data_IF_201498801041
#
_entry.id   IF_201498801041
#
_cell.length_a   1.000
_cell.length_b   1.000
_cell.length_c   1.000
_cell.angle_alpha   90.00
_cell.angle_beta   90.00
_cell.angle_gamma   90.00
#
_symmetry.space_group_name_H-M   'P 1'
#
loop_
_entity.id
_entity.type
_entity.pdbx_description
1 polymer ?
#
# COMPACT_ATOMS: atom_id res chain seq x y z
N UNK A 1 -19.29 -0.79 -7.42
CA UNK A 1 -18.75 -0.48 -6.06
C UNK A 1 -19.32 -1.92 -5.27
N UNK A 2 -20.56 -1.65 -4.85
CA UNK A 2 -21.84 -2.31 -4.24
C UNK A 2 -21.73 -4.25 -4.65
N UNK A 3 -21.70 -4.47 -5.97
CA UNK A 3 -21.54 -6.01 -6.71
C UNK A 3 -20.62 -6.82 -6.17
N UNK A 4 -19.23 -5.78 -6.07
CA UNK A 4 -17.92 -6.42 -4.94
C UNK A 4 -17.91 -7.66 -3.91
N UNK A 5 -19.28 -7.00 -3.16
CA UNK A 5 -19.89 -7.83 -2.26
C UNK A 5 -20.23 -9.67 -2.70
N UNK A 6 -20.19 -9.44 -3.54
CA UNK A 6 -20.59 -11.08 -4.50
C UNK A 6 -18.96 -12.03 -4.21
N UNK A 7 -18.35 -11.49 -3.48
CA UNK A 7 -16.73 -12.09 -3.42
C UNK A 7 -16.61 -12.46 -2.01
N UNK A 8 -17.46 -12.14 -1.29
CA UNK A 8 -17.85 -12.24 0.03
C UNK A 8 -18.61 -13.13 0.62
N UNK A 9 -18.59 -13.62 1.79
CA UNK A 9 -19.42 -14.57 2.25
C UNK A 9 -20.70 -14.00 3.01
N UNK A 10 -21.91 -14.82 2.46
CA UNK A 10 -23.06 -13.57 3.04
C UNK A 10 -22.21 -12.77 4.25
N UNK A 11 -22.18 -13.11 5.36
CA UNK A 11 -21.98 -12.97 6.49
C UNK A 11 -21.15 -11.55 6.49
N UNK A 12 -20.39 -11.23 5.82
CA UNK A 12 -19.48 -10.12 5.57
C UNK A 12 -20.30 -8.83 4.89
N UNK A 13 -21.45 -9.44 4.32
CA UNK A 13 -22.23 -8.46 3.05
C UNK A 13 -22.51 -6.98 3.71
N UNK A 14 -23.26 -6.97 5.04
CA UNK A 14 -23.45 -5.89 5.73
C UNK A 14 -22.11 -5.21 6.32
N UNK A 15 -21.20 -5.46 6.87
CA UNK A 15 -19.82 -4.90 6.94
C UNK A 15 -19.85 -4.01 5.54
N UNK A 16 -19.47 -5.27 4.73
CA UNK A 16 -19.16 -4.76 3.68
C UNK A 16 -19.74 -3.08 2.98
N UNK A 17 -21.43 -3.31 2.92
CA UNK A 17 -21.92 -1.89 2.58
C UNK A 17 -21.73 -0.94 3.71
N UNK A 18 -21.45 -1.19 4.82
CA UNK A 18 -20.50 -0.08 6.13
C UNK A 18 -19.69 0.69 5.78
N UNK A 19 -18.88 -0.67 5.46
CA UNK A 19 -17.40 -0.01 4.35
C UNK A 19 -17.52 1.12 3.69
N UNK A 20 -18.52 0.56 2.58
CA UNK A 20 -18.30 1.09 1.27
C UNK A 20 -19.05 2.50 1.77
N UNK A 21 -19.76 2.93 2.77
CA UNK A 21 -20.54 4.02 3.14
C UNK A 21 -19.67 4.96 3.65
N UNK A 22 -19.11 4.24 4.25
CA UNK A 22 -17.47 5.12 5.05
C UNK A 22 -16.75 5.64 4.44
N UNK A 23 -16.41 4.98 3.43
CA UNK A 23 -15.68 4.91 2.41
C UNK A 23 -16.34 6.68 1.64
N UNK A 24 -17.05 6.29 1.00
CA UNK A 24 -18.12 7.14 0.31
C UNK A 24 -17.96 8.41 0.89
N UNK A 25 -18.81 8.52 1.63
CA UNK A 25 -18.28 9.61 2.94
C UNK A 25 -17.52 10.30 2.93
N UNK A 26 -16.27 9.44 3.22
CA UNK A 26 -14.81 10.37 3.10
C UNK A 26 -14.40 10.90 2.13
N UNK A 27 -14.77 10.28 0.78
CA UNK A 27 -15.02 10.40 -0.24
C UNK A 27 -15.28 11.85 -0.87
N UNK A 28 -16.39 12.15 -0.47
CA UNK A 28 -17.49 12.99 -0.46
C UNK A 28 -17.19 14.60 0.33
N UNK A 29 -16.85 13.74 2.09
CA UNK A 29 -16.28 15.01 2.97
C UNK A 29 -15.02 15.80 2.35
N UNK A 30 -14.06 14.58 1.74
CA UNK A 30 -12.81 15.67 1.13
C UNK A 30 -13.05 16.37 -0.05
N UNK A 31 -13.82 15.54 -1.05
CA UNK A 31 -14.05 16.95 -2.12
C UNK A 31 -14.65 18.01 -1.32
N UNK A 32 -16.05 18.44 -0.16
CA UNK A 32 -16.48 19.15 -0.52
C UNK A 32 -15.51 20.29 0.17
N UNK A 33 -14.87 19.71 0.95
CA UNK A 33 -13.62 20.51 2.09
C UNK A 33 -12.67 20.62 0.93
N UNK A 34 -11.97 20.46 0.23
CA UNK A 34 -11.01 20.43 -0.69
C UNK A 34 -11.77 21.50 -1.50
N UNK A 35 -12.99 22.22 -2.13
CA UNK A 35 -13.35 22.83 -3.04
C UNK A 35 -13.45 23.76 -1.92
N UNK A 36 -13.96 24.04 -0.70
CA UNK A 36 -14.15 24.86 0.07
C UNK A 36 -13.11 25.78 0.73
N UNK A 37 -12.44 25.27 0.36
CA UNK A 37 -10.91 25.81 0.72
C UNK A 37 -10.27 26.29 -0.38
N UNK A 38 -10.86 26.22 -1.43
CA UNK A 38 -10.21 26.60 -3.01
C UNK A 38 -9.07 26.22 -3.33
N UNK A 39 -8.52 24.91 -3.13
CA UNK A 39 -7.26 24.55 -3.54
C UNK A 39 -7.44 24.44 -5.35
N UNK A 40 -6.81 25.11 -6.22
CA UNK A 40 -6.71 24.62 -7.53
C UNK A 40 -6.95 23.64 -8.03
N UNK A 41 -8.08 22.86 -8.60
CA UNK A 41 -8.27 21.85 -9.20
C UNK A 41 -8.48 21.02 -8.83
N UNK A 42 -9.41 21.49 -7.54
CA UNK A 42 -10.17 20.77 -6.14
C UNK A 42 -8.92 19.74 -6.03
N UNK A 43 -7.81 19.76 -5.50
CA UNK A 43 -7.00 18.63 -5.71
C UNK A 43 -6.30 18.81 -4.46
N UNK A 44 -6.17 17.94 -3.37
CA UNK A 44 -5.37 18.07 -2.34
C UNK A 44 -4.21 18.59 -2.26
N UNK A 45 -3.87 19.43 -1.20
CA UNK A 45 -1.98 19.95 -1.43
C UNK A 45 -1.20 18.86 -1.15
N UNK A 46 -0.07 19.15 -1.39
CA UNK A 46 1.32 18.16 -1.06
C UNK A 46 1.64 17.40 -1.84
N UNK A 47 0.64 17.08 -3.05
CA UNK A 47 1.47 16.67 -4.25
C UNK A 47 1.04 17.21 -5.79
N UNK A 48 2.26 17.73 -6.52
CA UNK A 48 2.54 18.27 -7.44
C UNK A 48 2.08 16.86 -8.38
N UNK A 49 2.14 15.68 -8.87
CA UNK A 49 2.08 14.91 -9.73
C UNK A 49 0.87 14.75 -9.77
N UNK A 50 -0.63 15.46 -9.00
CA UNK A 50 -1.73 14.49 -9.44
C UNK A 50 -2.32 15.73 -10.40
N UNK A 51 -1.91 16.83 -10.80
CA UNK A 51 -2.25 18.03 -11.86
C UNK A 51 -1.79 17.52 -13.17
N UNK A 52 -0.57 16.52 -12.97
CA UNK A 52 -0.08 15.67 -14.65
C UNK A 52 -1.06 14.98 -14.43
N UNK A 53 -1.49 13.92 -13.54
CA UNK A 53 -2.41 12.70 -14.05
C UNK A 53 -3.82 13.70 -14.26
N UNK A 54 -4.16 14.17 -14.08
CA UNK A 54 -5.29 14.83 -14.45
C UNK A 54 -5.37 15.21 -15.74
N UNK A 55 -4.34 16.15 -16.18
CA UNK A 55 -3.88 16.91 -17.43
C UNK A 55 -3.72 15.74 -18.69
N UNK A 56 -2.94 14.58 -18.22
CA UNK A 56 -3.07 13.68 -18.79
C UNK A 56 -3.93 12.87 -19.29
N UNK A 57 -4.80 12.94 -18.48
CA UNK A 57 -6.37 11.87 -18.94
C UNK A 57 -7.04 12.88 -19.28
N UNK A 58 -7.13 14.01 -19.41
CA UNK A 58 -7.78 14.81 -20.38
C UNK A 58 -7.39 15.24 -21.57
N UNK A 59 -6.19 15.10 -21.52
CA UNK A 59 -5.27 14.76 -23.16
C UNK A 59 -5.69 13.61 -24.01
N UNK A 60 -5.61 12.38 -23.00
CA UNK A 60 -5.97 11.21 -23.63
C UNK A 60 -7.43 11.05 -24.46
N UNK A 61 -8.27 11.78 -23.40
CA UNK A 61 -10.23 11.87 -23.88
C UNK A 61 -9.95 12.33 -24.59
N UNK A 62 -9.61 13.47 -25.00
CA UNK A 62 -9.62 14.45 -26.01
C UNK A 62 -9.31 13.95 -27.63
N UNK A 63 -8.01 12.61 -27.15
CA UNK A 63 -7.55 12.43 -27.98
C UNK A 63 -8.57 10.56 -28.71
N UNK A 64 -9.19 9.94 -27.76
CA UNK A 64 -10.31 9.52 -27.84
C UNK A 64 -11.60 9.71 -28.25
N UNK A 65 -11.81 10.71 -28.64
CA UNK A 65 -13.18 11.67 -29.37
C UNK A 65 -12.69 11.78 -30.66
N UNK A 66 -11.24 12.14 -30.69
CA UNK A 66 -11.12 12.68 -32.27
C UNK A 66 -10.16 11.49 -33.19
N UNK A 67 -9.75 10.51 -32.80
CA UNK A 67 -9.48 9.60 -33.18
C UNK A 67 -9.46 8.27 -33.12
N UNK A 68 -9.76 7.69 -34.35
CA UNK A 68 -10.30 5.89 -34.22
C UNK A 68 -9.07 5.26 -34.11
N UNK A 69 -7.88 5.68 -33.42
CA UNK A 69 -6.76 4.92 -33.54
C UNK A 69 -5.94 5.67 -32.42
N UNK A 70 -5.19 5.18 -30.98
CA UNK A 70 -4.70 6.15 -30.63
C UNK A 70 -3.37 5.77 -29.68
N UNK A 71 -2.53 6.20 -30.18
CA UNK A 71 -0.97 5.91 -29.72
C UNK A 71 -0.60 6.70 -28.52
N UNK A 72 -1.05 5.52 -27.15
CA UNK A 72 -0.56 6.19 -25.71
C UNK A 72 0.86 6.51 -25.69
N UNK A 73 1.75 5.75 -26.76
CA UNK A 73 3.12 6.05 -26.42
C UNK A 73 3.62 7.29 -26.40
N UNK A 74 2.93 8.25 -27.93
CA UNK A 74 3.62 9.07 -27.42
C UNK A 74 2.91 10.55 -26.56
N UNK A 75 1.83 10.15 -25.84
CA UNK A 75 0.99 10.98 -24.80
C UNK A 75 1.51 10.53 -23.29
N UNK A 76 1.63 9.14 -23.11
CA UNK A 76 2.69 9.03 -21.80
C UNK A 76 3.47 8.36 -22.05
N UNK A 77 4.94 8.49 -21.03
CA UNK A 77 5.89 8.00 -20.96
C UNK A 77 5.45 6.34 -19.99
N UNK A 78 6.06 5.50 -20.37
CA UNK A 78 5.51 3.93 -19.76
C UNK A 78 5.60 3.65 -18.70
N UNK A 79 6.39 4.41 -17.66
CA UNK A 79 5.88 4.71 -16.04
C UNK A 79 4.80 5.80 -16.28
N UNK A 80 3.77 4.73 -15.44
CA UNK A 80 1.97 5.31 -15.28
C UNK A 80 1.13 5.77 -16.42
N UNK A 81 1.74 4.76 -17.23
CA UNK A 81 1.15 4.70 -18.11
C UNK A 81 -0.55 4.01 -18.37
N UNK A 82 -0.30 2.51 -17.52
CA UNK A 82 -1.72 2.26 -16.98
C UNK A 82 -2.51 2.85 -16.58
N UNK A 83 -2.44 3.98 -15.03
CA UNK A 83 -3.31 4.72 -14.47
C UNK A 83 -3.43 5.68 -15.38
N UNK A 84 -3.14 6.53 -16.08
CA UNK A 84 -3.32 7.50 -16.93
C UNK A 84 -4.22 7.51 -17.98
N UNK A 85 -4.36 5.98 -18.45
CA UNK A 85 -5.10 5.33 -19.83
C UNK A 85 -6.31 4.78 -18.73
N UNK A 86 -5.99 4.16 -17.53
CA UNK A 86 -7.60 4.24 -17.05
C UNK A 86 -8.52 5.73 -17.19
N UNK A 87 -7.79 6.46 -16.23
CA UNK A 87 -8.27 7.93 -15.90
C UNK A 87 -8.68 8.44 -17.01
N UNK A 88 -8.07 8.33 -18.45
CA UNK A 88 -8.46 8.76 -19.54
C UNK A 88 -9.75 8.37 -20.01
N UNK A 89 -9.71 6.74 -20.08
CA UNK A 89 -11.24 6.34 -20.37
C UNK A 89 -12.23 6.59 -19.13
N UNK A 90 -11.85 6.88 -18.07
CA UNK A 90 -12.75 7.55 -16.64
C UNK A 90 -13.71 9.16 -17.24
N UNK A 91 -12.40 9.92 -18.03
CA UNK A 91 -12.80 11.43 -18.30
C UNK A 91 -13.23 11.30 -19.67
N UNK A 92 -12.93 10.60 -20.50
CA UNK A 92 -13.89 9.76 -21.57
C UNK A 92 -15.23 9.69 -21.73
N UNK A 93 -15.84 8.70 -20.65
CA UNK A 93 -16.84 8.07 -20.49
C UNK A 93 -17.83 9.24 -19.94
N UNK A 94 -17.17 10.14 -18.74
CA UNK A 94 -17.61 11.18 -18.28
C UNK A 94 -18.11 12.08 -19.11
N UNK A 95 -16.82 12.05 -20.06
CA UNK A 95 -17.62 13.49 -20.72
C UNK A 95 -16.69 15.00 -20.34
N UNK A 96 -16.66 15.03 -18.58
CA UNK A 96 -14.91 15.35 -18.34
C UNK A 96 -14.51 15.06 -17.59
N UNK A 97 -13.24 15.63 -17.04
CA UNK A 97 -12.54 15.65 -16.20
C UNK A 97 -13.04 15.74 -14.63
N UNK A 98 -13.33 14.80 -13.82
CA UNK A 98 -13.51 14.48 -12.62
C UNK A 98 -13.01 13.83 -11.32
N UNK A 99 -12.54 15.24 -10.89
CA UNK A 99 -11.42 14.87 -9.64
C UNK A 99 -12.31 13.64 -8.42
N UNK A 100 -13.56 13.52 -8.42
CA UNK A 100 -14.64 13.01 -7.81
C UNK A 100 -14.52 11.76 -8.24
N UNK A 101 -14.36 11.29 -9.45
CA UNK A 101 -14.60 10.04 -10.07
C UNK A 101 -13.10 9.64 -10.14
N UNK A 102 -12.20 10.27 -10.44
CA UNK A 102 -10.83 9.47 -9.85
C UNK A 102 -10.49 8.92 -8.56
N UNK A 103 -11.24 10.17 -7.57
CA UNK A 103 -11.07 9.57 -5.87
C UNK A 103 -11.53 7.86 -5.75
N UNK A 104 -13.52 8.25 -6.31
CA UNK A 104 -14.12 7.10 -6.15
C UNK A 104 -13.52 6.15 -6.97
N UNK A 105 -13.07 6.10 -8.50
CA UNK A 105 -11.71 5.00 -8.38
C UNK A 105 -11.10 4.30 -7.90
N UNK A 106 -10.32 4.80 -6.87
CA UNK A 106 -8.83 4.79 -6.05
C UNK A 106 -9.53 4.40 -4.83
N UNK A 107 -10.41 4.86 -4.61
CA UNK A 107 -11.60 4.23 -3.27
C UNK A 107 -11.93 2.87 -3.81
N UNK A 108 -12.70 2.24 -5.00
CA UNK A 108 -13.17 0.94 -5.31
C UNK A 108 -12.09 0.09 -5.72
N UNK A 109 -10.39 0.76 -5.59
CA UNK A 109 -9.35 -0.01 -6.14
C UNK A 109 -8.83 -0.04 -4.50
N UNK A 110 -9.00 0.49 -3.46
CA UNK A 110 -8.98 -0.26 -1.89
C UNK A 110 -9.56 -0.93 -1.64
N UNK A 111 -10.85 -1.32 -1.72
CA UNK A 111 -11.81 -2.00 -1.20
C UNK A 111 -11.53 -3.32 -1.91
N UNK A 112 -11.36 -3.44 -3.38
CA UNK A 112 -10.74 -4.81 -4.01
C UNK A 112 -9.65 -4.98 -3.32
N UNK A 113 -8.49 -4.27 -3.02
CA UNK A 113 -7.18 -4.97 -2.01
C UNK A 113 -7.76 -5.75 -0.69
N UNK A 114 -8.55 -5.09 -0.29
CA UNK A 114 -9.64 -5.33 1.21
C UNK A 114 -9.95 -7.11 0.92
N UNK A 115 -10.51 -7.27 -0.15
CA UNK A 115 -11.35 -8.29 -0.93
C UNK A 115 -9.97 -9.62 -1.32
N UNK A 116 -9.10 -9.00 -2.16
CA UNK A 116 -7.93 -9.74 -2.39
C UNK A 116 -7.45 -10.11 -0.89
N UNK A 117 -6.98 -9.31 0.07
CA UNK A 117 -6.63 -9.77 1.56
C UNK A 117 -7.39 -10.56 2.07
N UNK A 118 -8.78 -10.49 2.13
CA UNK A 118 -9.46 -11.62 2.75
C UNK A 118 -9.15 -12.75 2.02
N UNK A 119 -9.29 -13.06 0.44
CA UNK A 119 -8.75 -14.61 0.57
C UNK A 119 -7.23 -14.86 0.44
N UNK A 120 -6.85 -14.22 0.26
CA UNK A 120 -5.45 -14.40 0.40
C UNK A 120 -4.75 -14.92 2.12
N UNK A 121 -5.53 -14.07 3.16
CA UNK A 121 -5.53 -14.74 4.41
C UNK A 121 -6.39 -16.33 4.60
N UNK A 122 -7.38 -16.47 3.65
CA UNK A 122 -7.74 -18.37 3.65
C UNK A 122 -6.55 -18.87 3.37
N UNK A 123 -6.08 -18.32 2.53
CA UNK A 123 -4.94 -19.25 1.54
C UNK A 123 -3.77 -19.15 2.71
N UNK A 124 -3.72 -18.25 3.66
CA UNK A 124 -2.16 -18.70 4.40
C UNK A 124 -2.64 -19.22 5.63
N UNK A 125 -4.00 -18.73 6.15
CA UNK A 125 -4.62 -19.08 7.47
C UNK A 125 -5.76 -20.39 7.63
N UNK A 126 -5.95 -21.20 6.48
CA UNK A 126 -7.30 -21.76 6.54
C UNK A 126 -8.30 -22.04 7.57
N UNK A 127 -7.63 -22.78 9.07
CA UNK A 127 -8.46 -22.63 10.00
C UNK A 127 -8.55 -21.43 10.91
N UNK A 128 -8.16 -20.62 10.40
CA UNK A 128 -8.69 -19.23 11.36
C UNK A 128 -9.44 -18.29 10.86
N UNK A 129 -10.75 -18.33 11.03
CA UNK A 129 -11.78 -17.71 9.95
C UNK A 129 -12.00 -16.27 10.70
N UNK A 130 -11.62 -15.87 12.50
CA UNK A 130 -11.50 -14.56 12.79
C UNK A 130 -9.99 -13.69 11.91
N UNK A 131 -8.62 -14.52 11.62
CA UNK A 131 -8.17 -13.96 10.69
C UNK A 131 -8.63 -13.48 9.51
N UNK A 132 -9.51 -14.03 8.63
CA UNK A 132 -10.08 -13.96 7.62
C UNK A 132 -11.27 -12.33 7.67
N UNK A 133 -11.77 -12.89 8.67
CA UNK A 133 -12.90 -11.28 8.85
C UNK A 133 -11.56 -10.17 9.33
N UNK A 134 -10.81 -10.17 10.30
CA UNK A 134 -10.05 -9.11 9.98
C UNK A 134 -9.04 -8.68 8.96
N UNK A 135 -8.54 -9.47 8.72
CA UNK A 135 -7.85 -9.10 7.23
C UNK A 135 -8.63 -8.34 6.58
N UNK A 136 -10.09 -8.76 6.15
CA UNK A 136 -10.99 -7.21 5.17
C UNK A 136 -11.03 -6.04 6.04
N UNK A 137 -11.61 -6.18 7.14
CA UNK A 137 -11.70 -5.01 8.16
C UNK A 137 -10.07 -4.28 8.40
N UNK A 138 -9.35 -4.74 8.72
CA UNK A 138 -8.17 -3.68 9.00
C UNK A 138 -7.53 -3.51 7.56
N UNK A 139 -7.88 -4.14 6.41
CA UNK A 139 -7.20 -3.79 5.06
C UNK A 139 -8.34 -2.79 4.67
N UNK A 140 -9.54 -2.75 4.97
CA UNK A 140 -10.67 -1.76 4.36
C UNK A 140 -10.71 -0.38 5.21
N UNK A 141 -10.09 0.05 6.21
CA UNK A 141 -9.81 0.77 7.16
C UNK A 141 -8.07 1.83 7.35
N UNK A 142 -7.11 0.50 6.96
CA UNK A 142 -5.55 1.00 6.80
C UNK A 142 -5.54 2.45 6.37
N UNK A 143 -4.67 3.30 6.96
CA UNK A 143 -4.73 4.66 7.26
C UNK A 143 -3.87 5.21 5.88
N UNK A 144 -3.30 4.33 5.75
CA UNK A 144 -2.20 5.18 4.19
C UNK A 144 -3.13 4.73 2.96
N UNK A 145 -4.17 3.38 2.73
CA UNK A 145 -4.37 3.18 1.75
C UNK A 145 -5.95 4.12 1.96
N UNK A 146 -6.50 4.83 2.54
CA UNK A 146 -7.66 5.45 3.15
C UNK A 146 -7.60 7.15 2.39
N UNK A 147 -6.20 7.28 3.05
CA UNK A 147 -5.74 8.67 2.56
C UNK A 147 -5.37 8.54 0.95
N UNK A 148 -4.48 7.98 0.43
CA UNK A 148 -4.16 7.91 -0.38
C UNK A 148 -4.53 7.35 -1.80
N UNK A 149 -5.86 6.97 -1.43
CA UNK A 149 -7.21 6.88 -2.44
C UNK A 149 -8.09 7.83 -2.55
N UNK A 150 -7.70 9.22 -2.01
CA UNK A 150 -7.78 10.67 -2.25
C UNK A 150 -7.52 11.32 -2.63
N UNK A 151 -6.31 11.02 -2.77
CA UNK A 151 -5.03 11.87 -4.35
C UNK A 151 -5.33 10.66 -5.26
N UNK A 152 -5.33 11.60 -6.31
CA UNK A 152 -5.03 11.36 -7.74
C UNK A 152 -3.45 10.43 -7.93
N UNK A 153 -3.72 9.91 -7.99
CA UNK A 153 -1.82 9.23 -7.72
C UNK A 153 -2.28 7.40 -7.78
N UNK A 154 -1.10 6.68 -8.40
CA UNK A 154 -1.14 5.49 -9.19
C UNK A 154 -1.05 4.45 -7.94
N UNK A 155 -0.67 5.07 -6.75
CA UNK A 155 -0.42 4.30 -5.64
C UNK A 155 -0.87 3.14 -5.16
N UNK A 156 -2.01 3.34 -5.21
CA UNK A 156 -3.24 2.50 -4.91
C UNK A 156 -3.41 1.56 -5.81
N UNK A 157 -3.37 1.67 -7.02
CA UNK A 157 -3.38 0.94 -8.24
C UNK A 157 -1.73 -0.41 -7.97
N UNK A 158 -0.61 0.10 -7.57
CA UNK A 158 0.27 -0.49 -7.71
C UNK A 158 0.07 -1.32 -6.14
N UNK A 159 -0.56 -0.98 -5.25
CA UNK A 159 -0.42 -1.40 -4.22
C UNK A 159 -1.34 -2.86 -4.38
N UNK A 160 -2.26 -2.18 -5.28
CA UNK A 160 -3.50 -3.76 -6.01
C UNK A 160 -2.60 -4.97 -6.73
N UNK A 161 -2.06 -4.16 -7.72
CA UNK A 161 -1.14 -5.20 -8.04
C UNK A 161 -0.20 -5.97 -7.13
N UNK A 162 0.52 -5.42 -6.28
CA UNK A 162 1.46 -5.97 -5.90
C UNK A 162 0.51 -6.90 -4.45
N UNK A 163 -0.54 -6.71 -4.16
CA UNK A 163 -0.98 -7.73 -3.08
C UNK A 163 -1.51 -9.17 -4.27
N UNK A 164 -2.25 -8.80 -5.51
CA UNK A 164 -2.65 -9.45 -6.40
C UNK A 164 -1.34 -10.61 -6.58
N UNK A 165 0.09 -9.98 -6.83
CA UNK A 165 0.76 -10.81 -7.30
C UNK A 165 1.14 -11.66 -6.48
N UNK A 166 1.55 -11.19 -5.00
CA UNK A 166 1.62 -12.48 -3.80
C UNK A 166 0.68 -13.30 -3.54
N UNK A 167 -0.63 -12.80 -3.63
CA UNK A 167 -1.60 -13.77 -3.47
C UNK A 167 -1.29 -14.74 -4.47
N UNK A 168 -1.28 -14.58 -5.87
CA UNK A 168 -1.10 -15.69 -6.80
C UNK A 168 -0.15 -16.42 -6.74
N UNK A 169 0.88 -16.01 -6.25
CA UNK A 169 2.50 -16.43 -6.05
C UNK A 169 2.31 -17.27 -4.93
N UNK A 170 1.12 -17.03 -3.89
CA UNK A 170 1.43 -18.70 -2.79
C UNK A 170 0.38 -19.00 -2.90
N UNK A 171 -0.42 -19.60 -3.89
CA UNK A 171 -1.86 -19.84 -3.95
C UNK A 171 -0.93 -20.62 -5.63
N UNK A 172 0.00 -20.24 -6.40
CA UNK A 172 0.93 -20.97 -7.31
C UNK A 172 -0.18 -21.01 -8.37
N UNK A 173 -0.71 -19.77 -8.92
CA UNK A 173 -1.03 -19.69 -10.29
C UNK A 173 -0.14 -19.19 -11.55
N UNK A 174 0.31 -19.93 -11.75
CA UNK A 174 1.93 -19.33 -12.62
C UNK A 174 0.84 -19.00 -13.80
N UNK A 175 0.55 -19.12 -14.44
CA UNK A 175 -0.27 -18.84 -15.48
C UNK A 175 -0.92 -17.43 -15.59
N UNK A 176 -0.75 -17.01 -14.69
CA UNK A 176 -1.82 -15.31 -14.43
C UNK A 176 -0.75 -14.65 -14.11
N UNK A 177 0.58 -15.12 -13.39
CA UNK A 177 1.50 -14.15 -13.23
C UNK A 177 2.02 -13.16 -13.90
N UNK A 178 2.30 -13.73 -15.39
CA UNK A 178 3.00 -12.67 -16.63
C UNK A 178 2.01 -11.46 -17.24
N UNK A 179 0.67 -12.40 -16.63
CA UNK A 179 -0.57 -10.76 -16.95
C UNK A 179 -0.30 -9.87 -15.81
N UNK A 180 0.02 -10.31 -14.75
CA UNK A 180 0.70 -9.45 -13.68
C UNK A 180 1.47 -8.45 -13.62
N UNK A 181 2.25 -9.09 -14.09
CA UNK A 181 3.64 -8.59 -14.70
C UNK A 181 3.85 -7.51 -15.42
N UNK A 182 3.49 -8.31 -16.52
CA UNK A 182 2.77 -6.68 -17.53
C UNK A 182 1.96 -5.83 -16.97
N UNK A 183 0.90 -5.90 -16.40
CA UNK A 183 0.68 -5.35 -16.06
C UNK A 183 1.32 -4.08 -15.13
N UNK A 184 1.62 -4.63 -14.07
CA UNK A 184 3.32 -3.99 -13.20
C UNK A 184 3.99 -3.12 -14.52
N UNK A 185 4.25 -3.72 -15.44
CA UNK A 185 5.31 -3.05 -16.64
C UNK A 185 4.65 -1.09 -16.78
N UNK A 186 3.46 -1.42 -17.40
CA UNK A 186 2.83 -0.22 -17.54
C UNK A 186 2.23 0.82 -16.51
N UNK A 187 2.71 0.29 -15.09
CA UNK A 187 2.94 1.19 -14.15
C UNK A 187 3.66 1.56 -13.32
N UNK A 188 5.31 0.96 -13.50
CA UNK A 188 5.92 0.85 -13.11
C UNK A 188 7.08 -0.33 -13.42
N UNK A 189 7.65 0.37 -14.73
CA UNK A 189 8.81 -0.82 -15.08
C UNK A 189 9.78 -1.70 -14.42
N UNK A 190 10.49 -0.93 -13.16
CA UNK A 190 11.20 -1.32 -12.54
C UNK A 190 10.73 -2.30 -11.09
N UNK A 191 9.57 -1.69 -10.91
CA UNK A 191 8.80 -3.20 -10.16
C UNK A 191 8.57 -4.88 -10.54
N UNK A 192 8.30 -4.52 -12.51
CA UNK A 192 8.00 -5.29 -13.45
C UNK A 192 9.20 -6.58 -13.40
N UNK A 193 10.57 -6.04 -13.01
CA UNK A 193 11.86 -6.29 -13.41
C UNK A 193 11.61 -7.10 -12.18
N UNK A 194 11.95 -6.35 -11.05
CA UNK A 194 12.00 -6.68 -9.48
C UNK A 194 11.47 -8.17 -9.47
N UNK A 195 9.61 -8.55 -9.98
CA UNK A 195 9.14 -9.60 -9.92
C UNK A 195 9.28 -10.87 -10.57
N UNK A 196 9.93 -10.65 -11.82
CA UNK A 196 9.96 -11.44 -13.05
C UNK A 196 11.69 -12.24 -12.18
N UNK A 197 12.40 -11.25 -11.81
CA UNK A 197 13.69 -11.78 -10.54
C UNK A 197 13.05 -12.51 -9.39
N UNK A 198 12.55 -11.80 -9.07
CA UNK A 198 11.61 -12.96 -7.67
C UNK A 198 10.74 -14.07 -7.87
N UNK A 199 10.59 -14.15 -9.06
CA UNK A 199 9.88 -15.55 -9.69
C UNK A 199 11.28 -16.51 -10.52
N UNK A 200 12.06 -15.91 -10.58
CA UNK A 200 13.70 -17.22 -11.21
C UNK A 200 13.90 -17.64 -9.98
N UNK A 201 13.68 -16.69 -8.47
CA UNK A 201 14.24 -16.57 -7.69
C UNK A 201 13.48 -18.10 -6.65
N UNK A 202 12.42 -17.99 -6.78
CA UNK A 202 11.28 -18.68 -6.42
C UNK A 202 11.37 -19.90 -6.59
N UNK A 203 11.44 -20.28 -8.11
CA UNK A 203 11.56 -21.59 -9.08
C UNK A 203 12.62 -22.21 -9.06
N UNK A 204 13.66 -21.58 -8.60
CA UNK A 204 15.10 -21.92 -8.64
C UNK A 204 14.99 -22.92 -7.11
N UNK A 205 14.41 -21.98 -5.96
CA UNK A 205 14.20 -22.56 -4.34
C UNK A 205 13.45 -24.05 -4.80
N UNK A 206 12.12 -23.74 -5.66
CA UNK A 206 11.91 -25.30 -5.39
C UNK A 206 12.26 -26.29 -6.36
N UNK A 207 12.78 -25.80 -7.39
CA UNK A 207 13.94 -27.06 -8.19
C UNK A 207 14.56 -27.40 -7.12
N UNK A 208 15.72 -26.80 -6.65
CA UNK A 208 16.34 -27.45 -5.35
C UNK A 208 15.95 -28.32 -4.19
N UNK A 209 14.53 -27.92 -3.99
CA UNK A 209 13.72 -28.60 -2.89
C UNK A 209 13.14 -29.76 -3.71
N UNK A 210 13.47 -29.81 -4.53
CA UNK A 210 12.33 -31.30 -5.28
C UNK A 210 13.51 -31.90 -6.18
N UNK A 211 15.21 -31.70 -6.19
CA UNK A 211 16.24 -32.95 -6.35
C UNK A 211 16.74 -33.10 -4.45
N UNK A 212 15.62 -33.13 -3.20
CA UNK A 212 16.31 -33.61 -2.43
C UNK A 212 17.82 -33.24 -1.97
N UNK A 213 18.15 -32.13 -2.03
CA UNK A 213 19.19 -31.52 -1.77
C UNK A 213 19.34 -31.18 0.20
N UNK A 214 19.07 -32.82 0.50
CA UNK A 214 19.46 -32.28 2.08
C UNK A 214 20.67 -32.77 2.62
N UNK A 215 21.74 -31.66 2.78
CA UNK A 215 21.52 -31.46 4.66
C UNK A 215 22.79 -30.51 5.23
N UNK A 216 23.68 -30.14 4.24
CA UNK A 216 24.76 -29.14 4.90
C UNK A 216 24.50 -27.52 3.79
N UNK A 217 23.96 -27.43 2.41
CA UNK A 217 24.31 -26.49 1.51
C UNK A 217 22.49 -25.96 1.47
N UNK A 218 21.77 -26.20 2.41
CA UNK A 218 20.22 -25.82 3.03
C UNK A 218 20.62 -24.47 3.79
N UNK A 219 21.62 -24.87 5.02
CA UNK A 219 22.08 -23.98 5.81
C UNK A 219 22.83 -22.34 5.27
N UNK A 220 23.46 -22.65 3.95
CA UNK A 220 24.05 -21.36 3.61
C UNK A 220 23.22 -20.36 2.60
N UNK A 221 21.58 -21.06 2.06
CA UNK A 221 20.68 -20.77 1.64
C UNK A 221 20.07 -19.85 2.34
N UNK A 222 19.57 -20.58 3.64
CA UNK A 222 18.66 -19.46 4.68
C UNK A 222 19.99 -18.42 5.11
N UNK A 223 21.16 -18.75 5.42
CA UNK A 223 22.33 -17.38 6.01
C UNK A 223 21.94 -16.31 5.21
N UNK A 224 22.16 -16.63 3.38
CA UNK A 224 22.15 -15.57 2.53
C UNK A 224 21.09 -14.94 2.68
N UNK A 225 19.65 -15.72 2.90
CA UNK A 225 18.44 -15.11 2.97
C UNK A 225 18.45 -14.58 4.15
N UNK A 226 18.79 -15.06 5.45
CA UNK A 226 18.87 -14.38 6.50
C UNK A 226 19.78 -12.76 6.23
N UNK A 227 20.95 -12.98 5.99
CA UNK A 227 21.05 -11.93 5.37
C UNK A 227 20.22 -10.45 4.37
N UNK A 228 19.52 -10.84 3.37
CA UNK A 228 18.61 -9.96 2.96
C UNK A 228 17.87 -9.00 3.78
N UNK A 229 16.92 -10.01 5.06
CA UNK A 229 16.73 -10.09 5.27
C UNK A 229 16.72 -8.56 6.46
N UNK A 230 18.41 -8.82 7.25
CA UNK A 230 19.02 -7.83 7.24
C UNK A 230 19.41 -6.98 6.96
N UNK A 231 19.23 -7.11 5.68
CA UNK A 231 19.88 -6.06 4.96
C UNK A 231 18.54 -5.10 4.52
N UNK A 232 17.27 -5.69 4.21
CA UNK A 232 16.35 -5.03 4.20
C UNK A 232 15.64 -4.00 5.09
N UNK A 233 16.10 -4.81 7.23
CA UNK A 233 15.74 -4.14 7.97
C UNK A 233 17.09 -2.58 8.26
N UNK A 234 18.43 -2.96 7.71
CA UNK A 234 19.21 -2.02 8.03
C UNK A 234 19.08 -1.07 6.78
N UNK A 235 18.38 -1.15 5.10
CA UNK A 235 18.12 0.08 4.82
C UNK A 235 16.78 0.37 5.28
N UNK A 236 15.43 -0.05 5.44
CA UNK A 236 14.19 0.53 6.30
C UNK A 236 14.51 1.19 7.35
N UNK A 237 16.12 0.55 7.87
CA UNK A 237 16.36 1.96 9.31
C UNK A 237 16.92 2.89 8.61
N UNK A 238 17.82 2.62 8.11
CA UNK A 238 18.58 3.69 7.30
C UNK A 238 17.89 4.76 6.54
N UNK A 239 16.67 4.53 5.93
CA UNK A 239 15.68 5.01 5.20
C UNK A 239 15.06 6.09 6.16
N UNK A 240 15.09 5.71 7.82
CA UNK A 240 14.79 6.67 8.81
C UNK A 240 15.92 7.25 9.50
N UNK A 241 17.06 6.53 9.21
CA UNK A 241 18.26 7.89 9.95
C UNK A 241 18.68 8.41 9.28
N UNK A 242 19.26 8.27 7.57
CA UNK A 242 19.68 9.54 6.76
C UNK A 242 18.45 10.33 6.31
N UNK A 243 17.73 10.90 7.46
CA UNK A 243 16.72 11.50 7.61
C UNK A 243 16.71 12.11 8.96
N UNK A 244 17.65 11.68 9.83
CA UNK A 244 17.97 11.88 11.80
C UNK A 244 17.87 13.56 11.41
N UNK A 245 19.15 13.76 10.36
CA UNK A 245 19.59 15.10 10.50
C UNK A 245 18.34 16.51 9.50
N UNK A 246 17.52 15.60 8.76
CA UNK A 246 16.28 16.56 8.62
C UNK A 246 15.28 16.81 10.24
N UNK A 247 14.91 15.81 10.44
CA UNK A 247 14.08 15.00 11.59
C UNK A 247 14.52 16.20 12.56
N UNK A 248 15.79 16.41 13.06
CA UNK A 248 16.34 17.31 14.01
C UNK A 248 16.52 18.79 13.62
N UNK A 249 16.94 19.01 12.20
CA UNK A 249 16.60 20.47 11.49
C UNK A 249 14.88 20.79 11.82
N UNK A 250 14.11 20.18 11.24
CA UNK A 250 12.86 20.35 11.55
C UNK A 250 11.68 20.30 12.60
N UNK A 251 12.88 19.71 13.92
CA UNK A 251 12.57 19.92 15.39
C UNK A 251 13.20 20.90 15.88
N UNK A 252 13.80 21.05 15.29
CA UNK A 252 14.99 22.93 16.32
C UNK A 252 14.15 24.02 15.33
N UNK A 253 13.53 23.56 14.08
CA UNK A 253 13.16 24.66 12.95
C UNK A 253 11.45 24.99 13.64
N UNK A 254 10.87 24.37 13.72
CA UNK A 254 9.43 24.46 13.89
C UNK A 254 9.40 24.29 15.50
N UNK A 255 8.33 25.44 15.96
CA UNK A 255 7.85 25.14 17.33
C UNK A 255 7.18 24.08 17.11
N UNK A 256 7.94 22.56 18.73
CA UNK A 256 7.45 21.89 19.42
C UNK A 256 5.99 21.68 19.17
N UNK A 257 5.70 23.02 19.45
CA UNK A 257 3.72 22.36 19.90
C UNK A 257 2.97 22.61 18.58
N UNK A 258 3.75 23.02 17.14
CA UNK A 258 2.88 22.66 16.13
C UNK A 258 2.75 21.33 15.63
N UNK A 259 3.87 20.28 16.63
CA UNK A 259 4.15 19.13 16.16
C UNK A 259 2.81 18.69 16.84
N UNK A 260 3.01 18.81 18.34
CA UNK A 260 2.35 18.22 19.05
C UNK A 260 0.29 18.63 18.65
N UNK A 261 0.18 19.71 18.16
CA UNK A 261 -1.49 20.08 17.38
C UNK A 261 -1.44 19.47 16.25
N UNK A 262 -0.59 19.21 15.51
CA UNK A 262 -0.99 18.47 14.12
C UNK A 262 -0.42 16.98 14.33
N UNK A 263 0.06 16.23 15.42
CA UNK A 263 -0.43 14.92 15.84
C UNK A 263 -1.38 13.80 16.00
N UNK A 264 -2.71 14.49 16.20
CA UNK A 264 -3.37 14.00 15.85
C UNK A 264 -3.93 13.54 14.67
N UNK A 265 -4.14 14.57 13.99
CA UNK A 265 -4.34 14.54 12.17
C UNK A 265 -3.69 13.68 11.79
N UNK A 266 -1.95 13.80 11.94
CA UNK A 266 -0.92 13.30 11.11
C UNK A 266 -1.43 11.80 11.54
N UNK A 267 -1.82 11.12 12.58
CA UNK A 267 -2.43 10.10 13.19
C UNK A 267 -3.06 9.72 12.34
N UNK A 268 -4.15 10.06 12.20
CA UNK A 268 -5.11 9.59 11.62
C UNK A 268 -4.97 10.00 9.84
N UNK A 269 -3.65 10.73 9.61
CA UNK A 269 -3.52 10.97 8.33
C UNK A 269 -4.59 12.20 7.62
N UNK A 270 -4.70 12.94 8.19
CA UNK A 270 -5.82 14.18 7.93
C UNK A 270 -5.17 15.37 7.44
N UNK A 271 -3.96 15.17 7.14
CA UNK A 271 -2.91 16.21 7.49
C UNK A 271 -3.01 17.80 6.59
N UNK A 272 -3.96 17.13 5.48
CA UNK A 272 -4.51 18.06 4.37
C UNK A 272 -5.29 19.21 4.96
N UNK A 273 -6.40 18.85 6.37
CA UNK A 273 -6.86 19.70 7.24
C UNK A 273 -6.38 20.81 7.68
N UNK A 274 -5.18 20.67 7.95
CA UNK A 274 -3.91 21.75 8.53
C UNK A 274 -2.79 22.27 7.77
N UNK A 275 -3.77 21.99 6.24
CA UNK A 275 -2.02 22.80 4.95
C UNK A 275 -2.20 24.34 5.01
N UNK A 276 -0.94 24.82 5.12
CA UNK A 276 -0.67 26.24 5.19
C UNK A 276 -1.32 26.35 3.71
N UNK A 277 -2.42 27.51 3.99
CA UNK A 277 -3.11 27.80 2.16
C UNK A 277 -2.36 28.70 1.45
N UNK A 278 -1.06 29.45 2.10
CA UNK A 278 -0.27 30.09 1.29
C UNK A 278 0.53 29.09 0.48
N UNK A 279 0.98 27.97 1.34
CA UNK A 279 1.99 27.59 0.04
C UNK A 279 1.63 25.96 -0.15
N UNK A 280 1.50 26.31 -1.40
CA UNK A 280 0.69 25.13 -2.66
C UNK A 280 1.21 24.06 -2.68
N UNK A 281 2.44 23.93 -1.81
CA UNK A 281 2.77 22.63 -1.36
C UNK A 281 3.13 22.62 -0.22
N UNK A 282 3.04 21.69 1.03
CA UNK A 282 3.81 20.69 2.17
C UNK A 282 5.21 20.84 1.48
N UNK A 283 5.89 21.38 2.30
CA UNK A 283 7.54 20.91 2.53
C UNK A 283 7.82 19.45 2.64
N UNK A 284 8.64 18.82 2.01
CA UNK A 284 8.66 17.41 1.84
C UNK A 284 9.01 16.88 3.09
N UNK A 285 9.31 17.83 4.25
CA UNK A 285 9.80 17.34 5.49
C UNK A 285 8.35 17.53 5.91
N UNK A 286 7.73 18.30 6.13
CA UNK A 286 5.68 18.11 6.58
C UNK A 286 5.06 16.81 6.09
N UNK A 287 5.10 16.58 5.08
CA UNK A 287 4.68 15.50 4.07
C UNK A 287 5.63 13.94 4.65
N UNK A 288 7.05 13.99 5.48
CA UNK A 288 7.70 13.18 5.52
C UNK A 288 7.22 13.04 7.11
N UNK A 289 7.35 13.72 8.12
CA UNK A 289 6.75 13.77 9.30
C UNK A 289 5.36 13.37 9.68
N UNK A 290 4.42 13.69 8.85
CA UNK A 290 3.37 13.24 8.91
C UNK A 290 3.04 11.93 8.67
N UNK A 291 3.71 11.46 7.55
CA UNK A 291 3.82 9.54 7.59
C UNK A 291 4.51 9.10 8.38
N UNK A 292 5.89 9.82 8.98
CA UNK A 292 6.04 8.64 10.36
C UNK A 292 5.26 8.91 11.43
N UNK A 293 4.42 9.67 11.68
CA UNK A 293 3.12 10.04 12.72
C UNK A 293 1.95 8.78 12.39
N UNK A 294 1.94 8.40 11.28
CA UNK A 294 0.72 7.47 10.80
C UNK A 294 1.08 6.28 11.14
N UNK A 295 0.22 5.60 11.90
CA UNK A 295 0.43 4.18 13.15
C UNK A 295 0.70 3.47 11.79
N UNK A 296 0.20 3.17 11.04
CA UNK A 296 0.77 2.14 9.71
C UNK A 296 2.11 2.44 9.18
N UNK A 297 2.39 3.58 9.17
CA UNK A 297 4.00 3.76 8.61
C UNK A 297 4.80 3.51 9.24
N UNK A 298 4.22 3.57 10.83
CA UNK A 298 5.30 3.11 11.99
C UNK A 298 5.57 2.07 12.51
N UNK A 299 4.10 1.78 12.67
CA UNK A 299 4.05 0.40 13.76
C UNK A 299 3.86 -0.87 12.89
N UNK A 300 3.22 -0.67 11.69
CA UNK A 300 3.03 -2.18 10.99
C UNK A 300 4.36 -2.83 10.66
N UNK A 301 5.66 -1.98 9.87
CA UNK A 301 6.70 -2.41 9.79
C UNK A 301 7.67 -3.26 10.85
N UNK A 302 6.98 -2.79 12.54
CA UNK A 302 7.90 -2.86 13.64
C UNK A 302 7.31 -3.96 13.99
N UNK A 303 5.56 -4.16 13.93
CA UNK A 303 5.01 -5.53 14.25
C UNK A 303 5.21 -6.86 13.52
N UNK A 304 5.57 -5.95 12.36
CA UNK A 304 6.23 -7.27 10.80
C UNK A 304 7.48 -8.10 11.60
N UNK A 305 8.76 -7.12 11.51
CA UNK A 305 9.98 -7.56 12.32
C UNK A 305 10.01 -8.37 13.50
N UNK A 306 8.95 -7.94 14.08
CA UNK A 306 9.04 -9.13 15.60
C UNK A 306 7.96 -10.30 15.40
N UNK A 307 7.29 -9.92 14.26
CA UNK A 307 6.61 -11.05 13.79
C UNK A 307 6.82 -12.52 13.45
N UNK A 308 8.01 -11.88 11.88
CA UNK A 308 8.80 -12.53 11.00
C UNK A 308 9.99 -13.65 12.15
N UNK A 309 10.82 -12.84 12.87
CA UNK A 309 11.76 -13.18 14.11
C UNK A 309 10.79 -14.91 15.04
N UNK A 310 9.51 -14.49 15.05
CA UNK A 310 8.93 -15.58 15.60
C UNK A 310 8.39 -16.82 14.52
N UNK A 311 8.23 -16.07 13.45
CA UNK A 311 8.02 -17.28 12.48
C UNK A 311 9.25 -18.01 12.03
N UNK A 312 10.28 -17.45 12.27
CA UNK A 312 11.83 -17.96 12.07
C UNK A 312 11.90 -19.48 12.98
N UNK A 313 11.65 -19.30 14.24
CA UNK A 313 11.55 -20.22 15.30
C UNK A 313 11.07 -21.24 15.07
N UNK A 314 9.68 -21.47 14.50
CA UNK A 314 8.42 -22.12 14.25
C UNK A 314 9.06 -22.81 13.01
N UNK A 315 10.34 -22.68 11.74
CA UNK A 315 10.55 -23.18 10.73
C UNK A 315 9.50 -23.66 10.23
N UNK A 316 8.34 -22.82 9.41
CA UNK A 316 7.28 -23.12 8.33
C UNK A 316 8.56 -22.54 7.05
N UNK A 317 8.84 -23.15 6.19
CA UNK A 317 9.30 -23.59 5.25
C UNK A 317 8.87 -22.58 4.45
N UNK A 318 8.20 -23.13 3.97
CA UNK A 318 6.71 -22.32 2.84
C UNK A 318 6.76 -20.76 3.18
N UNK A 319 6.52 -20.64 3.98
CA UNK A 319 5.69 -19.27 4.71
C UNK A 319 7.38 -18.37 5.32
N UNK A 320 8.80 -18.69 5.54
CA UNK A 320 9.24 -18.08 5.16
C UNK A 320 10.34 -18.11 4.05
N UNK A 321 9.95 -19.02 3.26
CA UNK A 321 10.38 -18.51 1.27
C UNK A 321 9.83 -16.96 1.16
N UNK A 322 8.16 -16.81 1.59
CA UNK A 322 7.62 -16.23 0.98
C UNK A 322 8.04 -14.51 1.75
N UNK A 323 8.16 -15.26 2.92
CA UNK A 323 8.54 -13.71 3.75
C UNK A 323 10.04 -13.06 3.24
N UNK A 324 11.25 -13.79 2.52
CA UNK A 324 12.02 -13.80 2.02
C UNK A 324 12.00 -13.00 0.66
N UNK A 325 10.74 -13.47 -0.36
CA UNK A 325 10.81 -12.64 -1.73
C UNK A 325 9.99 -11.65 -1.23
N UNK A 326 9.32 -11.39 -0.14
CA UNK A 326 8.41 -10.39 0.08
C UNK A 326 9.38 -9.11 0.55
N UNK A 327 10.56 -9.54 1.36
CA UNK A 327 11.32 -8.90 1.88
C UNK A 327 12.66 -8.16 0.15
N UNK A 328 12.90 -9.06 -0.02
CA UNK A 328 13.73 -9.06 -1.68
C UNK A 328 13.07 -8.07 -2.39
N UNK A 329 12.03 -8.26 -2.57
CA UNK A 329 11.20 -7.16 -3.70
C UNK A 329 11.20 -5.56 -2.78
N UNK A 330 10.89 -5.67 -1.44
CA UNK A 330 10.49 -4.73 -0.68
C UNK A 330 11.87 -3.63 -1.15
N UNK A 331 13.24 -4.57 -0.66
CA UNK A 331 14.92 -4.06 -0.63
C UNK A 331 15.30 -3.54 -1.97
N UNK A 332 14.36 -4.12 -3.13
CA UNK A 332 15.04 -3.99 -4.68
C UNK A 332 14.68 -2.50 -5.00
N UNK A 333 12.82 -3.17 -4.60
CA UNK A 333 12.09 -1.22 -4.47
C UNK A 333 12.85 -0.13 -3.91
N UNK A 334 13.15 -0.36 -2.89
CA UNK A 334 13.76 0.84 -2.05
C UNK A 334 15.14 1.73 -2.71
N UNK A 335 16.19 0.21 -2.75
CA UNK A 335 17.29 0.59 -3.38
C UNK A 335 16.84 1.38 -4.94
N UNK A 336 16.25 1.00 -5.84
CA UNK A 336 16.09 1.72 -7.27
C UNK A 336 15.27 2.68 -6.86
N UNK A 337 15.07 3.38 -6.10
CA UNK A 337 14.25 4.52 -5.76
C UNK A 337 15.51 5.54 -5.06
N UNK A 338 16.18 4.81 -3.99
CA UNK A 338 16.48 5.89 -3.42
C UNK A 338 18.00 5.96 -4.77
N UNK A 339 18.31 5.42 -5.85
CA UNK A 339 18.86 5.79 -6.59
C UNK A 339 18.48 6.66 -7.73
N UNK A 340 17.18 6.37 -7.95
CA UNK A 340 16.49 7.09 -8.95
C UNK A 340 15.86 8.70 -8.18
N UNK A 341 15.45 8.66 -6.97
CA UNK A 341 15.23 10.15 -6.70
C UNK A 341 16.71 10.60 -5.53
N UNK A 342 17.58 9.84 -5.28
CA UNK A 342 18.42 10.78 -4.52
C UNK A 342 18.00 10.76 -2.74
N UNK A 343 16.20 10.27 -2.83
CA UNK A 343 15.85 10.83 -1.55
C UNK A 343 14.77 9.52 -1.30
N UNK A 344 14.52 9.13 0.23
CA UNK A 344 14.03 7.81 0.65
C UNK A 344 12.56 8.36 1.16
N UNK A 345 11.47 7.87 0.61
CA UNK A 345 10.03 8.79 1.18
C UNK A 345 9.50 7.00 1.55
N UNK A 346 8.86 7.38 3.37
CA UNK A 346 7.96 6.39 3.52
C UNK A 346 6.77 6.23 2.44
N UNK A 347 6.30 6.80 1.51
CA UNK A 347 5.14 6.56 0.22
C UNK A 347 6.03 5.33 -0.49
N UNK A 348 7.48 4.87 -0.57
CA UNK A 348 7.33 3.51 -1.27
C UNK A 348 7.03 2.65 -0.39
N UNK A 349 6.48 2.58 1.19
CA UNK A 349 5.61 1.35 1.57
C UNK A 349 4.47 1.15 1.88
N UNK A 350 3.87 2.05 0.96
CA UNK A 350 2.25 2.18 0.79
C UNK A 350 2.28 0.57 -0.55
N UNK A 351 2.68 -0.17 -0.69
CA UNK A 351 2.35 -1.17 -2.09
C UNK A 351 2.64 -2.39 -1.16
N UNK A 352 3.36 -2.26 -0.07
CA UNK A 352 3.74 -3.44 0.81
C UNK A 352 2.58 -3.56 2.20
N UNK A 353 1.84 -2.80 2.33
CA UNK A 353 1.95 -2.31 3.64
C UNK A 353 0.31 -3.38 3.72
N UNK A 354 -0.68 -3.31 2.90
CA UNK A 354 -1.54 -4.85 2.44
C UNK A 354 -0.90 -6.42 3.10
N UNK A 355 0.12 -6.66 2.06
CA UNK A 355 0.58 -7.82 2.85
C UNK A 355 1.41 -7.51 3.83
N UNK A 356 2.15 -6.79 4.60
CA UNK A 356 2.62 -6.59 5.94
C UNK A 356 1.58 -7.13 6.79
N UNK A 357 0.60 -6.55 6.43
CA UNK A 357 -0.75 -6.31 7.78
C UNK A 357 -1.26 -7.68 7.62
N UNK A 358 -1.51 -8.58 6.73
CA UNK A 358 -1.56 -10.24 6.71
C UNK A 358 -0.94 -11.13 7.20
N UNK A 359 0.45 -10.60 7.57
CA UNK A 359 1.81 -11.31 7.52
C UNK A 359 1.62 -11.26 9.34
N UNK A 360 1.10 -9.76 9.85
CA UNK A 360 1.11 -10.15 11.32
C UNK A 360 -0.23 -10.47 11.80
N UNK A 361 -1.32 -10.76 11.09
CA UNK A 361 -2.69 -11.12 11.50
C UNK A 361 -2.52 -11.60 12.74
N UNK A 362 -1.80 -12.97 13.30
CA UNK A 362 -1.81 -13.80 14.23
C UNK A 362 -1.10 -13.10 15.45
N UNK A 363 -0.22 -12.30 15.25
CA UNK A 363 0.21 -10.89 16.24
C UNK A 363 -0.49 -9.89 16.93
N UNK A 364 -1.32 -9.60 15.80
CA UNK A 364 -2.78 -8.60 15.93
C UNK A 364 -4.23 -9.38 16.73
N UNK A 365 -4.11 -10.70 16.52
CA UNK A 365 -5.27 -11.20 17.52
C UNK A 365 -4.99 -10.90 19.10
N UNK A 366 -3.17 -11.72 19.37
CA UNK A 366 -2.97 -11.32 21.03
C UNK A 366 -3.00 -10.45 21.63
N UNK A 367 -2.77 -9.18 20.22
CA UNK A 367 -3.27 -7.87 21.13
C UNK A 367 -4.09 -7.12 21.08
N UNK A 368 -5.29 -7.55 20.05
CA UNK A 368 -6.72 -7.21 20.38
C UNK A 368 -7.48 -8.02 20.94
N UNK A 369 -7.12 -9.52 21.30
CA UNK A 369 -7.90 -10.31 22.32
C UNK A 369 -7.77 -9.59 23.87
N UNK A 370 -6.13 -9.49 23.95
CA UNK A 370 -5.83 -9.11 25.10
C UNK A 370 -6.10 -8.02 26.17
N UNK A 371 -6.16 -7.00 25.28
CA UNK A 371 -6.57 -5.64 25.57
C UNK A 371 -8.49 -5.33 25.06
N UNK A 372 -8.58 -5.84 23.86
CA UNK A 372 -10.45 -5.87 24.04
C UNK A 372 -11.25 -6.54 25.32
N UNK A 373 -10.60 -7.69 25.95
CA UNK A 373 -11.00 -8.37 27.16
C UNK A 373 -10.46 -8.09 28.31
N UNK A 374 -9.44 -7.11 28.13
CA UNK A 374 -9.22 -6.27 29.55
C UNK A 374 -10.16 -5.43 29.87
N UNK A 375 -10.46 -4.21 28.19
CA UNK A 375 -11.52 -3.84 28.15
C UNK A 375 -13.03 -4.35 28.80
N UNK A 376 -13.55 -5.05 28.70
CA UNK A 376 -14.77 -6.04 28.68
C UNK A 376 -15.07 -6.21 30.38
N UNK A 377 -13.75 -6.92 30.81
CA UNK A 377 -13.69 -7.17 31.83
C UNK A 377 -13.43 -5.71 33.21
N UNK A 378 -12.66 -4.63 32.64
CA UNK A 378 -12.79 -3.25 33.54
C UNK A 378 -14.11 -2.74 33.80
N UNK A 379 -15.36 -2.93 33.05
CA UNK A 379 -16.63 -3.14 32.97
C UNK A 379 -17.09 -3.97 34.27
N UNK A 380 -16.51 -4.82 34.99
CA UNK A 380 -16.83 -5.06 35.94
C UNK A 380 -16.41 -5.08 36.89
N UNK A 381 -16.00 -4.24 37.32
CA UNK A 381 -15.28 -3.61 38.49
C UNK A 381 -15.47 -1.88 38.43
N UNK A 382 -16.62 -1.52 37.49
CA UNK A 382 -17.38 -0.08 37.92
C UNK A 382 -18.21 -0.29 37.84
N UNK A 383 -18.89 -0.89 38.48
CA UNK A 383 -20.66 -0.72 39.42
C UNK A 383 -20.24 -0.56 40.96
#
# INVERSE_FOLDING_TARGET
MGSMVIFLPKKLWGAHFLILFIKLLLVVSVSTVVSLHRYPGSLLPGNPDQFWYVETAQRIAVELRSKNFLDYYEIVNIHNRLYNILLGWITYLNGNSSVLLYRMFNTMISIAIAIIGYHFSISIYPNQRLYHTFAYIFLSFLPSLNIYSQFVLRDILISFVNILFFYLLWIRKWAILPIVIYIMYYLRLQMSYIYIASLLIYATILIFKSLHFESKKHKKYILILEIFIVMTLISYLLSLFFKVDYLFQYIFKFDFWKIIIRFPFSFLGLDFLIADESKSYFSRSILLLSRLLMIDGFILPLIYIFTVYRYFKVRNFDLINFINILSFIMMSYYIGYSIEYNVTFLRLWIPFYPILLLMILPSLKNIVFKYFYAILNFKRYII
#
